data_IF_328709022974
#
_entry.id   IF_328709022974
#
_cell.length_a   1.000
_cell.length_b   1.000
_cell.length_c   1.000
_cell.angle_alpha   90.00
_cell.angle_beta   90.00
_cell.angle_gamma   90.00
#
_symmetry.space_group_name_H-M   'P 1'
#
loop_
_entity.id
_entity.type
_entity.pdbx_description
1 polymer ?
#
# COMPACT_ATOMS: atom_id res chain seq x y z
N UNK A 1 10.88 -12.23 12.07
CA UNK A 1 11.06 -13.17 13.10
C UNK A 1 10.16 -13.33 13.96
N UNK A 2 9.74 -14.54 14.35
CA UNK A 2 8.36 -15.02 14.87
C UNK A 2 6.94 -14.63 14.11
N UNK A 3 7.17 -14.82 13.11
CA UNK A 3 6.13 -15.35 11.84
C UNK A 3 5.67 -16.58 11.61
N UNK A 4 5.19 -17.33 10.79
CA UNK A 4 4.69 -18.72 11.08
C UNK A 4 5.67 -19.58 10.29
N UNK A 5 7.18 -18.80 9.41
CA UNK A 5 7.90 -19.41 8.68
C UNK A 5 9.57 -19.19 9.96
N UNK A 6 9.02 -18.70 10.66
CA UNK A 6 10.31 -18.63 11.69
C UNK A 6 10.44 -19.55 12.63
N UNK A 7 11.71 -20.22 13.40
CA UNK A 7 12.06 -20.84 14.23
C UNK A 7 11.39 -20.73 15.44
N UNK A 8 11.40 -19.51 15.50
CA UNK A 8 10.87 -18.61 17.05
C UNK A 8 9.02 -18.70 17.46
N UNK A 9 7.96 -19.66 15.92
CA UNK A 9 7.11 -19.39 15.93
C UNK A 9 6.40 -20.41 17.15
N UNK A 10 5.41 -20.19 17.89
CA UNK A 10 4.77 -20.48 18.95
C UNK A 10 5.50 -20.90 20.33
N UNK A 11 6.96 -20.74 20.30
CA UNK A 11 7.57 -20.52 21.73
C UNK A 11 7.40 -19.70 22.72
N UNK A 12 7.14 -20.42 24.08
CA UNK A 12 6.63 -19.88 25.26
C UNK A 12 7.85 -18.84 25.24
N UNK A 13 8.04 -18.27 26.77
CA UNK A 13 8.86 -17.37 27.07
C UNK A 13 9.72 -18.03 27.98
N UNK A 14 10.34 -18.86 27.93
CA UNK A 14 10.99 -19.99 28.50
C UNK A 14 11.86 -20.74 27.56
N UNK A 15 11.21 -21.16 26.14
CA UNK A 15 11.94 -21.63 25.37
C UNK A 15 12.79 -21.04 24.19
N UNK A 16 12.05 -19.51 24.65
CA UNK A 16 12.87 -18.36 23.48
C UNK A 16 14.13 -17.72 24.53
N UNK A 17 14.04 -17.76 26.01
CA UNK A 17 15.14 -17.68 26.72
C UNK A 17 16.18 -18.73 26.82
N UNK A 18 15.58 -20.15 26.57
CA UNK A 18 16.51 -21.07 26.51
C UNK A 18 17.27 -21.60 24.86
N UNK A 19 16.78 -20.41 23.72
CA UNK A 19 16.96 -20.59 22.68
C UNK A 19 18.38 -18.82 22.49
N UNK A 20 18.47 -18.00 23.99
CA UNK A 20 19.36 -17.43 23.94
C UNK A 20 18.19 -15.57 22.97
N UNK A 21 17.42 -15.93 22.63
CA UNK A 21 16.02 -14.72 22.72
C UNK A 21 15.68 -13.99 23.59
N UNK A 22 15.05 -13.07 23.64
CA UNK A 22 14.27 -11.99 24.27
C UNK A 22 13.03 -12.71 24.85
N UNK A 23 12.68 -12.46 26.27
CA UNK A 23 11.38 -13.12 26.78
C UNK A 23 10.44 -12.34 26.21
N UNK A 24 10.56 -11.53 25.63
CA UNK A 24 9.33 -10.48 25.56
C UNK A 24 9.35 -10.06 23.86
N UNK A 25 10.46 -10.51 22.99
CA UNK A 25 10.40 -10.72 22.14
C UNK A 25 9.30 -10.91 20.81
N UNK A 26 9.50 -9.47 20.55
CA UNK A 26 7.95 -8.93 19.79
C UNK A 26 8.01 -9.72 18.20
N UNK A 27 9.04 -9.80 17.34
CA UNK A 27 9.52 -10.23 15.93
C UNK A 27 8.47 -8.99 15.15
N UNK A 28 8.14 -9.24 13.69
CA UNK A 28 7.43 -8.23 13.02
C UNK A 28 8.65 -7.56 11.94
N UNK A 29 10.03 -7.53 12.45
CA UNK A 29 10.77 -7.11 11.42
C UNK A 29 11.89 -8.43 10.68
N UNK A 30 12.86 -8.20 9.91
CA UNK A 30 13.44 -8.72 9.08
C UNK A 30 14.84 -8.54 9.51
N UNK A 31 15.79 -9.69 9.35
CA UNK A 31 17.26 -10.07 9.78
C UNK A 31 18.38 -9.73 8.77
N UNK A 32 18.52 -8.85 7.74
CA UNK A 32 19.44 -8.67 6.23
C UNK A 32 20.78 -8.60 6.80
N UNK A 33 21.64 -9.15 6.61
CA UNK A 33 23.20 -9.15 6.87
C UNK A 33 23.47 -8.96 8.15
N UNK A 34 22.76 -9.10 9.40
CA UNK A 34 23.16 -9.32 10.82
C UNK A 34 22.40 -7.86 10.88
N UNK A 35 21.75 -7.46 9.89
CA UNK A 35 21.09 -6.03 10.65
C UNK A 35 19.51 -6.35 10.78
N UNK A 36 18.57 -5.86 11.53
CA UNK A 36 17.39 -5.59 11.38
C UNK A 36 16.81 -4.43 11.03
N UNK A 37 15.69 -4.89 9.98
CA UNK A 37 15.01 -3.54 9.25
C UNK A 37 13.33 -4.09 9.55
N UNK A 38 12.64 -2.88 9.86
CA UNK A 38 11.32 -2.98 9.50
C UNK A 38 10.77 -2.45 7.98
N UNK A 39 9.64 -3.07 7.56
CA UNK A 39 8.96 -2.81 6.50
C UNK A 39 7.75 -1.67 7.24
N UNK A 40 7.96 -0.51 6.77
CA UNK A 40 7.11 0.83 7.72
C UNK A 40 5.55 0.62 6.57
N UNK A 41 4.52 0.60 7.60
CA UNK A 41 3.30 0.96 7.34
C UNK A 41 2.84 2.43 6.15
N UNK A 42 2.55 2.26 5.03
CA UNK A 42 2.74 3.45 4.27
C UNK A 42 0.09 3.39 4.43
N UNK A 43 0.46 4.61 4.53
CA UNK A 43 -1.18 5.42 4.41
C UNK A 43 -1.08 5.14 2.82
N UNK A 44 -2.49 4.47 2.64
CA UNK A 44 -2.98 4.95 1.15
C UNK A 44 -4.10 5.02 0.62
N UNK A 45 -4.77 5.57 -0.12
CA UNK A 45 -6.19 5.89 -0.91
C UNK A 45 -6.93 4.34 -0.20
N UNK A 46 -8.29 4.32 0.00
CA UNK A 46 -8.99 3.01 0.53
C UNK A 46 -9.55 2.68 -0.95
N UNK A 47 -9.54 1.07 -1.06
CA UNK A 47 -9.31 0.36 -2.51
C UNK A 47 -10.98 0.34 -2.48
N UNK A 48 -11.30 -0.03 -3.99
CA UNK A 48 -12.43 -0.40 -4.33
C UNK A 48 -13.69 0.69 -3.63
N UNK A 49 -13.13 2.08 -3.42
CA UNK A 49 -14.44 3.32 -3.22
C UNK A 49 -14.40 4.26 -4.31
N UNK A 50 -14.81 4.63 -5.21
CA UNK A 50 -14.48 6.23 -6.02
C UNK A 50 -14.59 7.57 -4.87
N UNK A 51 -13.76 7.91 -5.19
CA UNK A 51 -13.39 9.02 -4.54
C UNK A 51 -13.68 10.14 -5.67
N UNK A 52 -14.36 11.29 -5.32
CA UNK A 52 -14.21 12.36 -6.11
C UNK A 52 -13.24 13.31 -5.48
N UNK A 53 -12.17 14.19 -6.72
CA UNK A 53 -10.99 14.55 -5.96
C UNK A 53 -10.82 16.03 -7.09
N UNK A 54 -10.52 16.98 -6.56
CA UNK A 54 -10.63 18.48 -7.07
C UNK A 54 -9.04 18.93 -7.05
N UNK A 55 -8.00 18.34 -8.16
CA UNK A 55 -6.57 19.23 -7.98
C UNK A 55 -6.13 19.91 -8.80
N UNK A 56 -6.01 20.76 -8.56
CA UNK A 56 -5.40 22.27 -9.57
C UNK A 56 -4.31 21.54 -10.62
N UNK A 57 -3.53 20.44 -10.03
CA UNK A 57 -2.50 19.84 -10.57
C UNK A 57 -2.98 19.05 -12.31
N UNK A 58 -4.46 18.71 -11.98
CA UNK A 58 -4.30 17.96 -13.24
C UNK A 58 -5.01 18.95 -14.65
N UNK A 59 -5.08 20.21 -14.64
CA UNK A 59 -5.12 21.28 -15.61
C UNK A 59 -3.75 21.38 -16.31
N UNK A 60 -2.83 20.97 -15.36
CA UNK A 60 -1.27 20.54 -16.18
C UNK A 60 -1.14 19.35 -16.91
N UNK A 61 -1.98 18.52 -17.20
CA UNK A 61 -2.00 17.55 -18.42
C UNK A 61 -2.52 17.73 -19.90
N UNK A 62 -3.03 18.67 -19.63
CA UNK A 62 -3.66 19.17 -21.14
C UNK A 62 -4.46 19.83 -21.41
N UNK A 63 -4.79 21.15 -22.52
CA UNK A 63 -5.13 21.93 -22.44
C UNK A 63 -6.98 21.89 -22.23
N UNK A 64 -7.44 21.02 -22.21
CA UNK A 64 -8.82 20.74 -21.96
C UNK A 64 -9.13 20.01 -20.59
N UNK A 65 -7.90 19.72 -19.76
CA UNK A 65 -8.40 19.44 -18.93
C UNK A 65 -8.69 19.95 -17.59
N UNK A 66 -9.78 19.79 -16.84
CA UNK A 66 -9.84 20.52 -15.43
C UNK A 66 -9.57 19.77 -14.34
N UNK A 67 -10.04 20.37 -13.14
CA UNK A 67 -9.11 20.45 -11.71
C UNK A 67 -9.78 18.84 -11.38
N UNK A 68 -11.26 18.01 -12.04
CA UNK A 68 -12.22 17.60 -11.53
C UNK A 68 -11.55 16.01 -12.06
N UNK A 69 -11.81 14.75 -10.84
CA UNK A 69 -11.65 13.48 -11.45
C UNK A 69 -12.44 12.68 -10.26
N UNK A 70 -12.49 11.08 -10.64
CA UNK A 70 -13.09 10.44 -9.75
C UNK A 70 -12.17 9.45 -9.94
N UNK A 71 -11.34 8.96 -8.59
CA UNK A 71 -10.11 8.12 -8.75
C UNK A 71 -10.56 7.00 -7.85
N UNK A 72 -10.50 5.79 -8.39
CA UNK A 72 -10.58 4.39 -8.00
C UNK A 72 -9.57 3.47 -7.87
N UNK A 73 -8.75 3.40 -6.88
CA UNK A 73 -8.08 2.45 -6.12
C UNK A 73 -8.45 0.98 -5.85
N UNK A 74 -8.27 -0.17 -7.09
CA UNK A 74 -9.23 -1.26 -7.10
C UNK A 74 -8.09 -2.25 -6.76
N UNK A 75 -8.71 -3.25 -6.10
CA UNK A 75 -7.58 -3.85 -5.73
C UNK A 75 -8.17 -5.51 -5.74
N UNK A 76 -7.13 -6.43 -6.56
CA UNK A 76 -7.66 -8.02 -6.84
C UNK A 76 -7.30 -8.56 -5.74
N UNK A 77 -7.73 -9.81 -6.10
CA UNK A 77 -7.68 -11.14 -4.63
C UNK A 77 -6.43 -11.45 -4.40
N UNK A 78 -5.69 -11.31 -4.77
CA UNK A 78 -4.20 -11.11 -5.03
C UNK A 78 -3.35 -9.98 -3.95
N UNK A 79 -4.30 -9.23 -3.61
CA UNK A 79 -3.45 -8.05 -3.02
C UNK A 79 -2.86 -7.10 -3.71
N UNK A 80 -2.66 -7.18 -5.17
CA UNK A 80 -2.26 -5.72 -6.47
C UNK A 80 -3.16 -4.91 -6.00
N UNK A 81 -2.95 -3.70 -6.64
CA UNK A 81 -3.77 -2.78 -6.97
C UNK A 81 -3.21 -1.55 -8.06
N UNK A 82 -4.39 -1.23 -8.64
CA UNK A 82 -5.12 -0.64 -10.14
C UNK A 82 -5.43 0.55 -9.57
N UNK A 83 -4.80 1.81 -9.96
CA UNK A 83 -5.21 3.08 -9.78
C UNK A 83 -5.96 3.27 -11.35
N UNK A 84 -7.05 3.63 -11.37
CA UNK A 84 -7.99 4.20 -11.88
C UNK A 84 -8.77 5.55 -12.01
N UNK A 85 -8.19 6.18 -13.03
CA UNK A 85 -8.72 7.94 -12.73
C UNK A 85 -10.12 8.28 -13.35
N UNK A 86 -10.95 9.18 -13.54
CA UNK A 86 -12.05 9.44 -14.74
C UNK A 86 -12.04 10.73 -14.69
N UNK A 87 -11.24 11.65 -15.80
CA UNK A 87 -10.96 13.22 -16.13
C UNK A 87 -12.19 13.62 -16.68
N UNK A 88 -13.03 14.77 -15.48
CA UNK A 88 -13.73 15.76 -16.54
C UNK A 88 -13.06 16.51 -17.45
N UNK A 89 -13.75 17.16 -18.57
CA UNK A 89 -12.90 17.59 -19.41
C UNK A 89 -13.92 19.16 -19.93
N UNK A 90 -12.96 19.94 -20.22
CA UNK A 90 -14.03 21.62 -20.14
C UNK A 90 -14.82 21.43 -21.82
N UNK A 91 -14.56 20.71 -21.94
CA UNK A 91 -15.63 19.98 -23.23
C UNK A 91 -17.13 19.48 -23.13
N UNK A 92 -16.97 19.21 -22.05
CA UNK A 92 -18.19 18.57 -21.27
C UNK A 92 -17.71 16.86 -21.24
N UNK A 93 -16.57 16.12 -21.48
CA UNK A 93 -16.14 14.81 -22.15
C UNK A 93 -15.38 13.87 -21.16
N UNK A 94 -15.51 12.91 -20.93
CA UNK A 94 -14.69 12.13 -19.61
C UNK A 94 -13.57 11.24 -20.47
N UNK A 95 -12.54 11.38 -19.84
CA UNK A 95 -11.06 10.03 -20.20
C UNK A 95 -10.90 9.08 -18.70
N UNK A 96 -11.06 7.96 -19.37
CA UNK A 96 -10.70 6.98 -18.16
C UNK A 96 -9.01 7.12 -18.73
N UNK A 97 -8.18 6.86 -17.52
CA UNK A 97 -6.81 6.45 -17.35
C UNK A 97 -6.62 5.73 -16.82
N UNK A 98 -5.85 4.86 -16.91
CA UNK A 98 -5.00 3.62 -15.69
C UNK A 98 -3.38 3.76 -16.37
N UNK A 99 -2.86 2.92 -15.59
CA UNK A 99 -1.00 2.98 -15.98
C UNK A 99 -0.70 1.70 -15.95
N UNK A 100 0.12 1.31 -17.08
CA UNK A 100 0.51 0.22 -17.38
C UNK A 100 2.04 0.00 -17.13
N UNK A 101 2.49 -1.21 -16.75
CA UNK A 101 4.11 -1.26 -17.32
C UNK A 101 4.45 -2.36 -17.62
#
# INVERSE_FOLDING_TARGET
VRSLRCNLHGLSPKELVARGEDETEAGGYFVIHGLERVIRMLIMPRVNYPMAIARPSYKNRGALYTKYAVLMRCMRTDGTTQTNSLHYTSDGSCYLRFSHS
#
